data_IF_957421598706
#
_entry.id   IF_957421598706
#
_cell.length_a   1.000
_cell.length_b   1.000
_cell.length_c   1.000
_cell.angle_alpha   90.00
_cell.angle_beta   90.00
_cell.angle_gamma   90.00
#
_symmetry.space_group_name_H-M   'P 1'
#
loop_
_entity.id
_entity.type
_entity.pdbx_description
1 polymer ?
#
# COMPACT_ATOMS: atom_id res chain seq x y z
N UNK A 1 19.55 12.69 21.29
CA UNK A 1 18.97 11.15 20.42
C UNK A 1 18.31 11.85 18.99
N UNK A 2 16.97 12.32 19.07
CA UNK A 2 16.20 12.68 17.87
C UNK A 2 16.70 13.11 16.84
N UNK A 3 17.87 14.30 17.06
CA UNK A 3 18.34 15.06 16.35
C UNK A 3 19.67 14.26 15.21
N UNK A 4 20.05 13.27 15.93
CA UNK A 4 21.14 12.29 16.06
C UNK A 4 20.34 11.44 14.47
N UNK A 5 19.38 11.12 14.84
CA UNK A 5 18.78 10.23 13.86
C UNK A 5 17.70 11.29 12.72
N UNK A 6 17.57 12.43 13.33
CA UNK A 6 17.37 12.75 11.80
C UNK A 6 18.71 13.31 10.93
N UNK A 7 19.35 13.86 11.26
CA UNK A 7 21.14 13.96 11.04
C UNK A 7 21.56 12.72 9.83
N UNK A 8 21.31 11.42 10.34
CA UNK A 8 21.56 10.44 10.09
C UNK A 8 20.91 9.91 9.00
N UNK A 9 19.75 10.15 9.20
CA UNK A 9 18.87 10.13 7.64
C UNK A 9 18.84 11.28 6.35
N UNK A 10 19.26 12.45 6.74
CA UNK A 10 19.51 13.08 5.72
C UNK A 10 21.45 12.69 5.52
N UNK A 11 21.94 12.54 6.22
CA UNK A 11 23.48 11.77 5.93
C UNK A 11 22.85 10.39 4.44
N UNK A 12 22.38 9.81 4.71
CA UNK A 12 21.83 8.50 4.11
C UNK A 12 21.44 9.21 2.40
N UNK A 13 20.62 10.20 2.68
CA UNK A 13 19.66 10.69 1.79
C UNK A 13 20.60 11.49 0.58
N UNK A 14 22.15 12.31 1.31
CA UNK A 14 22.74 12.59 0.57
C UNK A 14 23.94 11.75 -0.22
N UNK A 15 24.14 10.61 1.01
CA UNK A 15 25.65 9.55 0.44
C UNK A 15 24.87 8.82 -0.90
N UNK A 16 23.39 8.50 -0.99
CA UNK A 16 22.71 7.61 -2.46
C UNK A 16 22.56 8.42 -3.45
N UNK A 17 22.42 9.88 -3.25
CA UNK A 17 22.36 11.32 -4.56
C UNK A 17 22.89 10.72 -5.14
N UNK A 18 24.22 10.76 -5.50
CA UNK A 18 25.18 10.22 -6.81
C UNK A 18 24.51 9.18 -7.48
N UNK A 19 24.14 8.06 -7.35
CA UNK A 19 23.54 6.71 -7.85
C UNK A 19 22.24 7.66 -8.98
N UNK A 20 21.31 8.06 -8.42
CA UNK A 20 20.13 8.85 -8.87
C UNK A 20 20.90 10.04 -10.11
N UNK A 21 22.16 11.04 -9.71
CA UNK A 21 22.24 12.00 -10.28
C UNK A 21 23.29 11.43 -11.77
N UNK A 22 24.06 9.91 -11.46
CA UNK A 22 24.56 9.54 -12.50
C UNK A 22 23.81 8.96 -13.43
N UNK A 23 22.33 8.50 -13.43
CA UNK A 23 21.23 7.80 -13.72
C UNK A 23 20.50 8.90 -14.85
N UNK A 24 20.71 10.58 -14.55
CA UNK A 24 19.82 11.52 -14.86
C UNK A 24 20.54 12.40 -15.27
N UNK A 25 22.10 12.15 -16.00
CA UNK A 25 22.64 12.73 -16.41
C UNK A 25 22.58 13.30 -17.72
N UNK A 26 22.34 13.81 -18.85
CA UNK A 26 22.52 13.84 -20.49
C UNK A 26 23.41 13.15 -20.69
N UNK A 27 24.93 13.30 -20.13
CA UNK A 27 26.24 12.67 -20.80
C UNK A 27 26.21 11.28 -19.87
N UNK A 28 25.69 10.54 -20.99
CA UNK A 28 25.82 9.00 -20.67
C UNK A 28 26.77 8.14 -20.34
N UNK A 29 27.98 8.77 -21.05
CA UNK A 29 28.99 7.62 -21.00
C UNK A 29 30.08 8.32 -19.44
N UNK A 30 29.85 9.47 -19.51
CA UNK A 30 30.64 10.22 -18.14
C UNK A 30 29.63 9.64 -16.86
N UNK A 31 28.44 9.81 -17.09
CA UNK A 31 27.14 8.94 -15.94
C UNK A 31 27.53 7.87 -15.56
N UNK A 32 27.42 7.03 -17.04
CA UNK A 32 27.72 5.81 -16.47
C UNK A 32 29.16 5.35 -15.76
N UNK A 33 30.46 5.51 -16.18
CA UNK A 33 31.55 5.60 -15.38
C UNK A 33 31.76 5.95 -14.01
N UNK A 34 31.19 7.04 -13.67
CA UNK A 34 30.99 7.60 -12.67
C UNK A 34 30.70 6.89 -11.60
N UNK A 35 29.28 6.14 -12.45
CA UNK A 35 28.24 5.49 -11.58
C UNK A 35 28.55 4.00 -11.00
N UNK A 36 29.49 3.79 -12.25
CA UNK A 36 30.27 2.14 -12.23
C UNK A 36 31.22 2.45 -10.85
N UNK A 37 31.95 3.53 -10.75
CA UNK A 37 33.31 3.37 -10.20
C UNK A 37 32.43 3.57 -8.47
N UNK A 38 31.66 4.34 -8.45
CA UNK A 38 30.74 4.91 -6.76
C UNK A 38 30.33 3.57 -6.37
N UNK A 39 29.30 2.59 -7.54
CA UNK A 39 29.10 1.49 -6.62
C UNK A 39 30.46 0.40 -6.91
N UNK A 40 30.35 0.01 -7.34
CA UNK A 40 32.02 -0.62 -6.70
C UNK A 40 32.32 -0.28 -5.38
N UNK A 41 33.02 0.65 -5.33
CA UNK A 41 33.43 1.63 -4.52
C UNK A 41 32.53 1.10 -2.90
N UNK A 42 31.15 1.26 -3.02
CA UNK A 42 30.03 0.62 -1.66
C UNK A 42 30.29 -0.34 -2.05
N UNK A 43 30.24 -1.49 -3.22
CA UNK A 43 29.88 -3.29 -3.28
C UNK A 43 31.55 -3.05 -2.42
N UNK A 44 32.20 -2.76 -2.73
CA UNK A 44 33.80 -3.63 -2.29
C UNK A 44 33.69 -3.22 -0.48
N UNK A 45 33.81 -2.16 -0.03
CA UNK A 45 33.21 -1.65 1.00
C UNK A 45 32.31 -2.28 1.84
N UNK A 46 31.54 -2.49 1.52
CA UNK A 46 30.99 -2.76 2.70
C UNK A 46 30.90 -4.25 2.65
N UNK A 47 31.01 -5.34 1.23
CA UNK A 47 31.77 -6.47 1.41
C UNK A 47 33.06 -6.71 2.13
N UNK A 48 33.76 -6.07 2.39
CA UNK A 48 35.07 -5.87 3.63
C UNK A 48 34.39 -6.11 4.63
N UNK A 49 33.57 -4.61 4.64
CA UNK A 49 32.75 -4.64 6.14
C UNK A 49 32.51 -6.12 6.66
N UNK A 50 31.46 -6.77 6.05
CA UNK A 50 31.16 -7.98 5.95
C UNK A 50 31.55 -9.52 6.37
N UNK A 51 32.66 -9.16 5.80
CA UNK A 51 33.85 -10.28 5.65
C UNK A 51 34.46 -10.60 6.93
N UNK A 52 35.23 -8.88 7.13
CA UNK A 52 36.34 -9.00 8.04
C UNK A 52 35.13 -8.99 9.37
N UNK A 53 34.16 -8.23 9.74
CA UNK A 53 33.28 -8.41 11.10
C UNK A 53 31.72 -9.41 10.96
N UNK A 54 32.34 -10.59 10.82
CA UNK A 54 31.07 -11.19 10.49
C UNK A 54 29.73 -11.55 12.25
N UNK A 55 30.44 -11.19 13.07
CA UNK A 55 29.87 -11.53 14.11
C UNK A 55 28.65 -10.60 14.52
N UNK A 56 27.24 -11.48 14.63
CA UNK A 56 25.90 -10.64 14.83
C UNK A 56 25.64 -11.50 16.00
N UNK A 57 25.24 -11.00 17.00
CA UNK A 57 25.14 -10.89 18.25
C UNK A 57 23.67 -12.54 18.85
N UNK A 58 23.00 -11.99 17.73
CA UNK A 58 21.75 -13.26 17.45
C UNK A 58 21.52 -14.14 16.62
N UNK A 59 22.41 -14.32 15.34
CA UNK A 59 22.27 -14.85 14.19
C UNK A 59 22.85 -15.96 13.69
N UNK A 60 24.76 -15.23 14.67
CA UNK A 60 25.65 -16.11 14.33
C UNK A 60 26.31 -15.38 13.36
N UNK A 61 27.19 -15.89 12.93
CA UNK A 61 28.32 -15.66 12.05
C UNK A 61 27.98 -15.02 10.59
N UNK A 62 27.01 -14.97 10.18
CA UNK A 62 26.09 -14.83 8.76
C UNK A 62 25.23 -14.04 8.98
N UNK A 63 24.68 -12.96 10.22
CA UNK A 63 23.56 -12.84 10.67
C UNK A 63 23.78 -11.08 9.83
N UNK A 64 24.98 -10.29 9.39
CA UNK A 64 24.78 -8.94 8.71
C UNK A 64 24.79 -9.41 7.00
N UNK A 65 24.81 -10.61 6.54
CA UNK A 65 25.29 -10.87 5.04
C UNK A 65 23.28 -11.78 5.17
N UNK A 66 22.60 -12.06 6.01
CA UNK A 66 21.87 -12.51 5.69
C UNK A 66 20.54 -11.48 5.91
N UNK A 67 20.87 -10.22 6.75
CA UNK A 67 20.15 -9.23 6.99
C UNK A 67 20.45 -7.76 5.51
N UNK A 68 21.40 -8.47 5.00
CA UNK A 68 22.08 -6.74 4.43
C UNK A 68 21.77 -7.48 3.12
N UNK A 69 21.28 -8.68 2.22
CA UNK A 69 21.55 -9.53 1.57
C UNK A 69 20.69 -9.25 0.39
N UNK A 70 19.21 -7.91 0.27
CA UNK A 70 18.65 -7.05 -0.44
C UNK A 70 19.16 -5.96 -0.78
N UNK A 71 20.15 -5.45 -0.08
CA UNK A 71 20.67 -4.37 -0.51
C UNK A 71 22.37 -4.80 -1.63
N UNK A 72 22.85 -5.80 -1.21
CA UNK A 72 23.98 -6.47 -2.20
C UNK A 72 23.34 -6.69 -3.61
N UNK A 73 21.79 -7.54 -3.19
CA UNK A 73 21.16 -7.41 -4.93
C UNK A 73 20.93 -5.92 -5.50
N UNK A 74 20.44 -5.04 -4.70
CA UNK A 74 20.23 -3.79 -4.98
C UNK A 74 21.25 -3.28 -5.98
N UNK A 75 22.28 -3.02 -5.14
CA UNK A 75 23.67 -2.92 -6.34
C UNK A 75 24.53 -3.37 -7.19
N UNK A 76 24.37 -5.03 -6.89
CA UNK A 76 24.45 -5.33 -8.64
C UNK A 76 23.22 -5.18 -9.42
N UNK A 77 22.66 -4.59 -8.90
CA UNK A 77 21.52 -4.89 -10.08
C UNK A 77 21.70 -3.37 -10.60
N UNK A 78 22.10 -2.27 -10.07
CA UNK A 78 22.63 -0.91 -10.41
C UNK A 78 23.89 -0.82 -11.09
N UNK A 79 24.91 -1.34 -10.82
CA UNK A 79 26.11 -1.60 -11.59
C UNK A 79 25.79 -2.53 -12.74
N UNK A 80 25.38 -3.40 -13.03
CA UNK A 80 24.63 -4.02 -14.50
C UNK A 80 24.02 -3.28 -15.07
N UNK A 81 23.18 -2.25 -14.41
CA UNK A 81 22.40 -0.81 -14.98
C UNK A 81 23.67 0.03 -15.63
N UNK A 82 24.23 0.36 -14.86
CA UNK A 82 25.30 1.35 -15.50
C UNK A 82 26.23 0.91 -16.77
N UNK A 83 26.60 -0.28 -16.52
CA UNK A 83 27.73 -0.82 -17.49
C UNK A 83 26.79 -1.30 -19.00
N UNK A 84 25.57 -1.28 -18.68
CA UNK A 84 24.36 -1.26 -19.88
C UNK A 84 24.10 0.00 -20.23
N UNK A 85 24.17 0.82 -19.85
CA UNK A 85 24.04 2.53 -20.01
C UNK A 85 25.42 2.63 -20.64
N UNK A 86 26.53 2.47 -20.53
CA UNK A 86 27.77 2.82 -21.15
C UNK A 86 28.07 1.84 -22.44
N UNK A 87 27.80 1.08 -22.49
CA UNK A 87 27.72 -0.25 -23.46
C UNK A 87 26.40 0.50 -24.60
N UNK A 88 25.26 0.76 -24.09
CA UNK A 88 24.23 1.45 -25.20
C UNK A 88 24.87 3.10 -25.55
N UNK A 89 25.39 3.57 -24.77
CA UNK A 89 25.79 4.94 -25.40
C UNK A 89 27.05 4.61 -26.39
N UNK A 90 27.90 3.92 -26.06
CA UNK A 90 29.37 3.29 -27.30
C UNK A 90 28.85 2.55 -28.24
N UNK A 91 27.59 1.70 -28.56
CA UNK A 91 27.15 1.62 -29.62
C UNK A 91 26.25 2.44 -30.50
N UNK A 92 25.49 3.89 -29.88
CA UNK A 92 25.18 4.74 -30.61
C UNK A 92 25.98 6.11 -30.71
N UNK A 93 27.34 6.22 -30.44
CA UNK A 93 28.33 6.77 -30.40
C UNK A 93 29.07 5.73 -32.27
N UNK A 94 29.36 4.55 -31.90
CA UNK A 94 29.58 3.98 -33.13
C UNK A 94 28.88 4.18 -34.08
N UNK A 95 27.52 4.43 -34.04
CA UNK A 95 26.74 4.54 -35.49
C UNK A 95 26.17 3.37 -35.63
N UNK A 96 25.79 2.24 -34.63
CA UNK A 96 25.63 0.98 -34.69
C UNK A 96 24.43 1.15 -34.41
N UNK A 97 23.39 1.99 -33.70
CA UNK A 97 22.09 1.92 -33.41
C UNK A 97 21.34 3.65 -33.80
N UNK A 98 20.40 3.65 -34.30
CA UNK A 98 19.96 5.18 -34.49
C UNK A 98 19.61 5.75 -33.15
N UNK A 99 19.87 7.41 -33.31
CA UNK A 99 19.32 8.41 -32.16
C UNK A 99 18.05 8.07 -32.15
N UNK A 100 17.69 7.25 -30.71
CA UNK A 100 16.05 7.05 -30.60
C UNK A 100 15.84 7.77 -30.00
N UNK A 101 14.60 9.14 -30.12
CA UNK A 101 14.17 10.64 -29.38
C UNK A 101 14.26 9.91 -28.03
N UNK A 102 14.50 10.33 -26.68
CA UNK A 102 14.16 9.88 -25.35
C UNK A 102 12.63 10.24 -25.13
N UNK A 103 11.67 10.80 -25.97
CA UNK A 103 10.11 10.72 -25.41
C UNK A 103 9.39 9.15 -26.18
N UNK A 104 10.43 9.01 -27.43
CA UNK A 104 9.66 8.10 -27.63
C UNK A 104 10.38 6.22 -27.37
N UNK A 105 11.28 6.72 -26.71
CA UNK A 105 12.16 5.53 -25.68
C UNK A 105 11.41 5.18 -24.58
N UNK A 106 10.69 6.24 -23.61
CA UNK A 106 10.17 6.52 -22.30
C UNK A 106 8.67 5.93 -23.02
N UNK A 107 8.26 6.48 -24.02
CA UNK A 107 6.50 5.60 -24.60
C UNK A 107 7.06 4.26 -24.36
N UNK A 108 8.04 3.56 -25.35
CA UNK A 108 8.30 2.02 -25.35
C UNK A 108 8.19 1.46 -24.49
N UNK A 109 9.17 2.23 -23.99
CA UNK A 109 9.93 0.86 -22.36
C UNK A 109 8.77 1.40 -20.96
N UNK A 110 7.81 2.15 -21.19
CA UNK A 110 6.42 2.32 -20.28
C UNK A 110 5.52 1.41 -20.94
N UNK A 111 5.57 0.99 -22.14
CA UNK A 111 4.20 -0.27 -22.96
C UNK A 111 4.98 -1.77 -22.78
N UNK A 112 6.01 -1.50 -22.75
CA UNK A 112 6.83 -2.63 -21.97
C UNK A 112 6.68 -3.23 -20.65
N UNK A 113 7.17 -2.20 -19.79
CA UNK A 113 6.85 -1.83 -18.19
C UNK A 113 5.22 -2.58 -17.95
N UNK A 114 4.94 -2.07 -18.52
CA UNK A 114 2.98 -2.55 -18.31
C UNK A 114 2.87 -3.78 -18.77
N UNK A 115 3.33 -4.67 -20.01
CA UNK A 115 3.19 -5.83 -20.42
C UNK A 115 3.58 -6.48 -19.77
N UNK A 116 5.25 -6.05 -18.89
CA UNK A 116 6.06 -7.09 -18.37
C UNK A 116 5.35 -7.30 -17.10
N UNK A 117 4.92 -6.24 -16.48
CA UNK A 117 3.92 -6.82 -14.84
C UNK A 117 3.00 -7.47 -14.82
N UNK A 118 2.22 -7.26 -16.28
CA UNK A 118 0.84 -8.62 -16.46
C UNK A 118 1.02 -9.35 -16.01
N UNK A 119 2.62 -10.48 -17.34
CA UNK A 119 3.22 -11.39 -17.07
C UNK A 119 3.58 -11.44 -15.71
N UNK A 120 4.81 -10.99 -15.26
CA UNK A 120 4.98 -10.95 -13.65
C UNK A 120 4.38 -11.70 -12.85
N UNK A 121 2.87 -10.57 -12.52
CA UNK A 121 2.03 -10.65 -11.78
C UNK A 121 1.42 -12.26 -12.12
N UNK A 122 0.90 -12.61 -13.22
CA UNK A 122 0.37 -14.13 -13.30
C UNK A 122 1.53 -15.38 -12.41
N UNK A 123 2.85 -15.45 -13.10
CA UNK A 123 3.95 -15.70 -12.33
C UNK A 123 3.72 -15.86 -11.19
N UNK A 124 4.37 -14.55 -10.41
CA UNK A 124 4.05 -14.35 -9.20
C UNK A 124 2.71 -15.50 -8.24
N UNK A 125 2.02 -15.11 -8.46
CA UNK A 125 0.34 -15.61 -8.25
C UNK A 125 0.94 -17.31 -8.39
N UNK A 126 1.01 -18.13 -9.50
CA UNK A 126 1.38 -19.36 -9.46
C UNK A 126 2.30 -19.92 -8.60
N UNK A 127 3.68 -19.11 -8.02
CA UNK A 127 4.69 -19.43 -7.24
C UNK A 127 4.10 -19.38 -5.85
N UNK A 128 3.48 -18.80 -5.87
CA UNK A 128 2.67 -17.95 -4.58
C UNK A 128 1.85 -19.64 -3.68
N UNK A 129 0.85 -19.77 -4.62
CA UNK A 129 0.15 -21.41 -4.43
C UNK A 129 1.54 -22.53 -4.17
N UNK A 130 2.33 -22.36 -4.91
CA UNK A 130 3.38 -23.78 -5.22
C UNK A 130 4.06 -23.57 -3.62
N UNK A 131 4.60 -22.07 -2.67
CA UNK A 131 5.17 -21.94 -1.52
C UNK A 131 4.44 -22.67 -0.50
N UNK A 132 2.96 -22.45 -0.55
CA UNK A 132 1.79 -23.14 0.41
C UNK A 132 1.76 -24.19 0.40
N UNK A 133 1.67 -24.98 -0.57
CA UNK A 133 2.02 -26.29 -0.85
C UNK A 133 3.48 -27.15 0.16
N UNK A 134 4.78 -26.33 -0.47
CA UNK A 134 5.86 -26.86 0.57
C UNK A 134 5.92 -26.60 1.68
N UNK A 135 5.29 -25.53 2.24
CA UNK A 135 5.04 -24.74 3.30
C UNK A 135 4.35 -25.99 4.70
N UNK A 136 3.28 -26.95 3.90
CA UNK A 136 2.85 -27.82 4.54
C UNK A 136 3.60 -28.57 4.89
N UNK A 137 4.60 -29.04 4.18
CA UNK A 137 5.42 -30.36 4.42
C UNK A 137 6.73 -29.98 6.16
N UNK A 138 7.13 -28.81 5.64
CA UNK A 138 7.87 -28.32 7.12
C UNK A 138 7.43 -28.03 8.13
N UNK A 139 6.27 -28.09 8.22
CA UNK A 139 5.37 -28.01 9.47
C UNK A 139 5.30 -29.40 10.80
N UNK A 140 6.36 -30.40 9.66
CA UNK A 140 6.13 -31.69 10.48
C UNK A 140 7.49 -32.22 11.33
N UNK A 141 8.73 -30.63 11.04
CA UNK A 141 9.87 -31.57 11.63
C UNK A 141 10.20 -30.54 12.83
N UNK A 142 10.08 -30.48 14.12
CA UNK A 142 10.45 -29.94 15.70
C UNK A 142 10.10 -30.84 16.75
N UNK A 143 10.92 -31.69 17.38
CA UNK A 143 10.81 -32.14 18.68
C UNK A 143 11.98 -32.29 18.90
N UNK A 144 11.74 -31.96 20.72
CA UNK A 144 13.16 -32.20 21.73
C UNK A 144 14.07 -31.19 21.72
N UNK A 145 14.48 -30.45 23.53
CA UNK A 145 14.48 -31.34 24.43
C UNK A 145 14.61 -30.66 25.85
N UNK A 146 13.98 -31.23 26.71
CA UNK A 146 14.07 -30.50 28.20
C UNK A 146 15.24 -30.32 28.89
N UNK A 147 15.62 -30.00 29.64
CA UNK A 147 15.00 -29.55 31.46
C UNK A 147 16.06 -28.72 32.46
N UNK A 148 15.63 -28.07 33.16
CA UNK A 148 16.54 -27.48 34.36
C UNK A 148 15.73 -27.10 35.13
N UNK A 149 14.47 -26.76 35.13
CA UNK A 149 13.38 -25.77 36.10
C UNK A 149 12.56 -25.96 36.68
N UNK A 150 12.34 -26.91 37.93
CA UNK A 150 11.35 -28.16 37.94
C UNK A 150 10.44 -27.44 39.19
N UNK A 151 9.78 -26.19 39.80
CA UNK A 151 8.92 -26.20 40.31
C UNK A 151 8.32 -24.61 40.06
N UNK A 152 8.79 -23.89 40.15
CA UNK A 152 8.28 -21.92 39.61
C UNK A 152 8.15 -21.94 38.17
N UNK A 153 8.79 -22.72 37.43
CA UNK A 153 9.10 -22.85 36.55
C UNK A 153 7.91 -23.71 35.07
N UNK A 154 7.40 -24.31 35.82
CA UNK A 154 6.09 -25.28 34.69
C UNK A 154 5.22 -24.37 34.52
N UNK A 155 4.54 -23.00 35.15
CA UNK A 155 3.68 -22.32 34.71
C UNK A 155 4.30 -21.10 33.49
N UNK A 156 5.09 -20.76 34.16
CA UNK A 156 6.28 -19.64 32.95
C UNK A 156 7.07 -20.45 31.69
N UNK A 157 7.47 -21.60 32.17
CA UNK A 157 7.78 -22.33 30.88
C UNK A 157 6.45 -23.11 29.68
N UNK A 158 5.41 -23.53 30.13
CA UNK A 158 4.54 -23.58 29.85
C UNK A 158 3.79 -22.56 28.89
N UNK A 159 3.70 -20.90 29.82
CA UNK A 159 3.51 -20.25 28.83
C UNK A 159 4.81 -19.72 28.14
N UNK A 160 5.71 -19.88 28.07
CA UNK A 160 7.01 -19.54 27.45
C UNK A 160 7.22 -20.15 26.23
N UNK A 161 6.74 -21.73 26.16
CA UNK A 161 6.58 -22.05 25.34
C UNK A 161 5.27 -22.16 24.22
N UNK A 162 4.45 -22.15 24.91
CA UNK A 162 3.01 -21.86 24.38
C UNK A 162 3.14 -20.37 23.50
N UNK A 163 3.46 -19.46 24.07
CA UNK A 163 4.25 -17.96 23.40
C UNK A 163 5.24 -18.60 22.45
N UNK A 164 6.18 -18.93 22.93
CA UNK A 164 7.30 -19.01 21.34
C UNK A 164 6.59 -19.84 20.17
N UNK A 165 5.74 -21.08 20.49
CA UNK A 165 4.77 -21.63 19.51
C UNK A 165 3.80 -21.02 18.76
N UNK A 166 3.13 -19.97 19.74
CA UNK A 166 2.30 -19.31 18.94
C UNK A 166 3.16 -17.95 18.06
N UNK A 167 3.65 -17.35 18.75
CA UNK A 167 4.77 -16.37 18.16
C UNK A 167 5.32 -17.26 16.69
N UNK A 168 6.05 -17.59 16.51
CA UNK A 168 6.55 -18.48 15.30
C UNK A 168 5.60 -18.63 14.86
N UNK A 169 4.33 -19.45 15.00
CA UNK A 169 3.18 -19.88 14.05
C UNK A 169 2.38 -18.25 13.36
N UNK A 170 1.99 -17.41 14.23
CA UNK A 170 2.11 -16.34 14.13
C UNK A 170 3.00 -15.31 13.28
N UNK A 171 4.21 -15.09 13.32
CA UNK A 171 5.20 -14.71 12.28
C UNK A 171 4.62 -14.94 10.94
N UNK A 172 4.52 -16.89 10.84
CA UNK A 172 4.32 -17.35 9.50
C UNK A 172 3.05 -16.54 8.82
N UNK A 173 2.23 -16.66 9.42
CA UNK A 173 1.06 -16.40 9.13
C UNK A 173 0.85 -14.89 8.56
N UNK A 174 1.68 -14.05 9.62
CA UNK A 174 1.14 -12.62 9.35
C UNK A 174 2.44 -12.59 8.22
N UNK A 175 3.53 -12.94 8.07
CA UNK A 175 4.36 -12.83 6.92
C UNK A 175 3.46 -12.91 5.40
N UNK A 176 2.81 -14.38 5.70
CA UNK A 176 1.95 -14.58 4.10
C UNK A 176 0.83 -13.78 3.77
N UNK A 177 -0.09 -13.39 5.54
CA UNK A 177 -1.05 -12.02 5.14
C UNK A 177 -0.74 -10.39 4.34
N UNK A 178 0.55 -10.29 5.04
CA UNK A 178 1.48 -9.52 4.16
C UNK A 178 1.65 -8.86 2.99
N UNK A 179 2.47 -10.35 2.35
CA UNK A 179 2.86 -10.39 1.36
C UNK A 179 1.46 -10.75 0.44
N UNK A 180 0.52 -11.39 0.28
CA UNK A 180 -1.11 -11.56 -0.60
C UNK A 180 -1.48 -9.83 -0.04
N UNK A 181 -1.25 -9.12 0.94
CA UNK A 181 -1.84 -7.68 1.07
C UNK A 181 -0.88 -6.99 -0.47
N UNK A 182 0.20 -6.68 -0.17
CA UNK A 182 1.41 -6.32 -1.09
C UNK A 182 0.51 -6.24 -2.87
N UNK A 183 0.67 -8.14 -2.80
CA UNK A 183 0.09 -8.13 -4.26
C UNK A 183 -1.65 -7.55 -4.29
N UNK A 184 -1.99 -7.63 -3.54
CA UNK A 184 -3.69 -7.11 -3.53
C UNK A 184 -3.78 -5.58 -3.68
N UNK A 185 -2.81 -4.97 -3.09
CA UNK A 185 -2.72 -3.49 -2.97
C UNK A 185 -2.55 -2.82 -4.69
N UNK A 186 -1.45 -4.00 -5.25
CA UNK A 186 -1.16 -3.83 -6.71
C UNK A 186 -1.94 -3.90 -8.09
N UNK A 187 -2.60 -4.98 -7.34
CA UNK A 187 -4.24 -5.14 -8.17
C UNK A 187 -5.44 -4.06 -7.85
N UNK A 188 -5.52 -3.73 -6.69
CA UNK A 188 -6.58 -2.72 -6.49
C UNK A 188 -5.67 -0.82 -7.10
N UNK A 189 -4.21 -0.81 -6.92
CA UNK A 189 -4.13 0.21 -7.80
C UNK A 189 -3.98 0.44 -8.52
N UNK A 190 -4.07 -0.79 -10.12
CA UNK A 190 -4.31 -0.89 -11.13
C UNK A 190 -5.78 -0.69 -11.53
N UNK A 191 -6.61 -1.17 -10.76
CA UNK A 191 -7.81 -0.44 -10.75
C UNK A 191 -8.30 1.02 -10.54
N UNK A 192 -7.86 1.02 -9.45
CA UNK A 192 -8.02 2.94 -9.40
C UNK A 192 -7.69 3.66 -10.23
N UNK A 193 -6.34 3.54 -11.17
CA UNK A 193 -5.60 4.04 -11.54
C UNK A 193 -6.71 3.87 -13.25
N UNK A 194 -7.06 2.64 -14.11
CA UNK A 194 -7.82 2.14 -14.86
C UNK A 194 -9.49 3.57 -14.76
N UNK A 195 -9.74 3.64 -13.55
CA UNK A 195 -11.00 4.41 -13.47
C UNK A 195 -10.87 5.55 -13.30
N UNK A 196 -9.50 6.00 -12.42
CA UNK A 196 -9.05 7.59 -12.59
C UNK A 196 -9.19 8.07 -14.33
N UNK A 197 -8.53 7.39 -15.30
CA UNK A 197 -8.48 7.37 -16.36
C UNK A 197 -9.57 7.74 -17.66
N UNK A 198 -10.44 6.54 -17.09
CA UNK A 198 -12.02 7.13 -17.42
C UNK A 198 -12.69 8.34 -16.97
N UNK A 199 -12.20 9.14 -15.90
CA UNK A 199 -12.43 10.24 -15.37
C UNK A 199 -13.56 10.19 -14.23
N UNK A 200 -13.66 8.62 -13.75
CA UNK A 200 -14.53 8.30 -12.64
C UNK A 200 -13.67 8.65 -11.14
N UNK A 201 -14.01 9.61 -10.82
CA UNK A 201 -13.81 10.45 -9.34
C UNK A 201 -14.22 9.61 -8.06
N UNK A 202 -15.25 9.12 -8.17
CA UNK A 202 -15.89 8.74 -7.41
C UNK A 202 -15.82 8.08 -5.95
N UNK A 203 -14.58 7.60 -6.28
CA UNK A 203 -13.85 6.33 -5.06
C UNK A 203 -13.03 7.60 -4.45
N UNK A 204 -12.27 8.87 -4.59
CA UNK A 204 -11.51 9.86 -4.11
C UNK A 204 -12.91 10.63 -3.32
N UNK A 205 -12.64 10.94 -1.90
CA UNK A 205 -13.20 12.17 -1.68
C UNK A 205 -13.34 13.18 -2.44
N UNK A 206 -14.75 14.02 -2.22
CA UNK A 206 -14.76 14.92 -3.06
C UNK A 206 -13.88 15.97 -3.04
N UNK A 207 -13.34 16.71 -1.39
CA UNK A 207 -11.48 17.61 -1.57
C UNK A 207 -10.69 17.20 -2.03
N UNK A 208 -10.76 16.04 -2.02
CA UNK A 208 -9.68 15.70 -3.52
C UNK A 208 -9.51 15.64 -5.03
N UNK A 209 -10.75 16.00 -5.36
CA UNK A 209 -10.91 16.21 -7.02
C UNK A 209 -10.11 17.18 -7.33
N UNK A 210 -9.73 18.29 -7.21
CA UNK A 210 -9.17 19.45 -7.25
C UNK A 210 -8.14 20.20 -6.36
N UNK A 211 -6.99 19.25 -6.31
CA UNK A 211 -6.34 19.64 -5.19
C UNK A 211 -4.94 20.75 -5.92
N UNK A 212 -4.40 21.68 -4.90
CA UNK A 212 -3.42 22.36 -5.17
C UNK A 212 -2.10 21.51 -6.01
N UNK A 213 -1.67 21.86 -6.52
CA UNK A 213 -0.31 21.60 -7.26
C UNK A 213 0.83 21.31 -6.18
N UNK A 214 0.79 22.06 -5.44
CA UNK A 214 2.19 22.29 -4.42
C UNK A 214 1.93 21.39 -3.35
N UNK A 215 0.62 21.29 -2.88
CA UNK A 215 0.36 20.11 -1.70
C UNK A 215 0.29 18.49 -2.74
N UNK A 216 -0.04 18.39 -3.30
CA UNK A 216 -0.14 17.31 -4.08
C UNK A 216 1.49 17.17 -4.82
N UNK A 217 2.29 17.40 -5.29
CA UNK A 217 3.92 17.14 -5.81
C UNK A 217 4.24 17.39 -3.71
N UNK A 218 4.43 17.58 -3.37
CA UNK A 218 4.84 17.20 -1.61
C UNK A 218 3.98 15.61 -0.88
N UNK A 219 2.66 15.67 -1.75
CA UNK A 219 1.87 14.15 -1.12
C UNK A 219 2.58 13.52 -1.97
N UNK A 220 3.37 13.48 -3.04
CA UNK A 220 3.94 12.47 -4.36
C UNK A 220 5.47 11.64 -3.54
N UNK A 221 6.03 13.21 -3.18
CA UNK A 221 7.82 12.92 -2.38
C UNK A 221 7.68 12.22 -1.00
N UNK A 222 6.28 12.25 -0.16
CA UNK A 222 6.37 11.83 0.91
C UNK A 222 5.42 10.32 0.98
N UNK A 223 4.94 9.53 -0.36
CA UNK A 223 4.09 8.31 -0.84
C UNK A 223 5.14 7.71 -0.20
N UNK A 224 6.48 7.65 -0.84
CA UNK A 224 6.83 6.15 -0.74
C UNK A 224 7.67 5.43 0.45
N UNK A 225 7.75 6.79 1.27
CA UNK A 225 8.45 6.55 2.70
C UNK A 225 7.14 6.69 3.52
N UNK A 226 6.15 7.10 3.56
CA UNK A 226 4.77 6.42 4.14
C UNK A 226 4.49 5.45 4.00
N UNK A 227 4.55 5.11 2.33
CA UNK A 227 3.76 3.54 2.32
C UNK A 227 4.79 2.68 2.50
N UNK A 228 5.90 2.69 2.78
CA UNK A 228 7.02 1.75 3.58
C UNK A 228 6.69 1.97 5.43
N UNK A 229 6.60 3.14 6.28
CA UNK A 229 6.66 3.27 6.82
C UNK A 229 5.07 2.34 7.63
N UNK A 230 4.05 2.73 7.06
CA UNK A 230 2.40 2.37 7.33
C UNK A 230 2.93 0.45 7.02
N UNK A 231 2.92 -0.22 6.04
CA UNK A 231 3.60 -1.39 6.12
C UNK A 231 4.00 -2.11 7.19
N UNK A 232 5.01 -1.06 7.22
CA UNK A 232 6.31 -1.91 8.23
C UNK A 232 5.57 -1.74 9.89
N UNK A 233 5.44 -0.66 10.02
CA UNK A 233 4.28 -0.53 11.46
C UNK A 233 2.43 -1.67 11.30
N UNK A 234 2.00 -1.69 10.06
CA UNK A 234 0.93 -2.67 10.35
C UNK A 234 1.03 -4.05 10.59
N UNK A 235 2.60 -4.29 9.35
CA UNK A 235 2.95 -5.62 10.01
C UNK A 235 3.12 -6.02 11.54
N UNK A 236 3.69 -4.97 12.24
CA UNK A 236 3.82 -5.21 13.46
C UNK A 236 2.52 -5.10 14.54
N UNK A 237 1.25 -4.73 14.19
CA UNK A 237 0.33 -4.26 15.00
C UNK A 237 -0.87 -5.31 14.75
N UNK A 238 -0.54 -5.79 13.29
CA UNK A 238 -1.42 -7.12 12.63
C UNK A 238 -0.91 -8.45 13.68
N UNK A 239 0.64 -8.59 13.29
CA UNK A 239 1.13 -9.25 14.05
C UNK A 239 1.00 -9.61 16.05
N UNK A 240 0.76 -8.36 15.99
CA UNK A 240 0.88 -8.65 17.65
C UNK A 240 -0.61 -8.84 18.01
N UNK A 241 -1.57 -8.52 17.14
CA UNK A 241 -3.27 -8.98 17.50
C UNK A 241 -3.22 -10.66 17.33
N UNK A 242 -2.59 -10.91 16.24
CA UNK A 242 -2.82 -11.72 15.92
C UNK A 242 -2.57 -13.18 16.89
N UNK A 243 -0.90 -12.75 17.24
CA UNK A 243 -0.13 -13.51 18.24
C UNK A 243 -1.21 -13.99 19.94
N UNK A 244 -2.16 -12.53 19.90
CA UNK A 244 -2.63 -12.63 21.32
C UNK A 244 -3.89 -13.40 21.02
N UNK A 245 -4.93 -13.12 19.55
CA UNK A 245 -5.67 -14.19 19.12
C UNK A 245 -5.23 -15.64 19.52
N UNK A 246 -3.80 -16.00 19.07
CA UNK A 246 -3.15 -17.44 18.95
C UNK A 246 -3.67 -17.81 20.30
N UNK A 247 -2.93 -16.97 21.31
CA UNK A 247 -3.06 -17.18 23.14
C UNK A 247 -4.16 -17.30 23.74
N UNK A 248 -4.98 -16.87 23.15
CA UNK A 248 -6.09 -16.76 23.75
C UNK A 248 -7.07 -18.25 23.01
N UNK A 249 -7.07 -18.60 21.72
CA UNK A 249 -7.08 -19.63 21.13
C UNK A 249 -6.48 -20.71 21.91
N UNK A 250 -5.20 -20.90 22.37
CA UNK A 250 -4.55 -22.16 22.84
C UNK A 250 -5.07 -22.11 24.84
N UNK A 251 -4.92 -21.37 25.20
CA UNK A 251 -5.62 -21.15 26.59
C UNK A 251 -6.94 -21.50 26.40
N UNK A 252 -7.76 -20.81 25.77
CA UNK A 252 -9.26 -21.36 25.66
C UNK A 252 -9.40 -22.53 25.04
N UNK A 253 -8.93 -23.23 24.21
CA UNK A 253 -9.86 -24.50 23.28
C UNK A 253 -8.30 -25.62 23.89
N UNK A 254 -7.04 -25.08 23.22
CA UNK A 254 -6.22 -26.15 23.09
C UNK A 254 -5.67 -27.08 24.62
N UNK A 255 -5.34 -26.11 25.38
CA UNK A 255 -5.15 -26.76 26.74
C UNK A 255 -5.88 -27.47 27.73
N UNK A 256 -7.48 -26.66 27.66
CA UNK A 256 -8.13 -27.80 28.02
C UNK A 256 -8.78 -29.00 27.69
N UNK A 257 -8.48 -29.36 26.09
CA UNK A 257 -8.71 -30.64 25.73
C UNK A 257 -7.26 -31.18 25.98
N UNK A 258 -6.00 -30.99 25.84
CA UNK A 258 -4.75 -31.26 26.25
C UNK A 258 -5.04 -31.98 27.93
N UNK A 259 -5.39 -31.13 28.59
CA UNK A 259 -5.28 -32.20 30.17
C UNK A 259 -6.42 -32.72 30.73
N UNK A 260 -7.77 -32.89 29.47
CA UNK A 260 -8.90 -33.74 29.74
C UNK A 260 -9.94 -33.19 30.25
N UNK A 261 -9.92 -32.15 30.75
CA UNK A 261 -11.03 -31.41 31.16
C UNK A 261 -12.55 -31.30 29.73
N UNK A 262 -12.12 -32.02 28.72
CA UNK A 262 -12.96 -31.54 27.85
C UNK A 262 -14.34 -31.63 28.08
N UNK A 263 -14.85 -32.43 28.59
CA UNK A 263 -16.24 -32.20 29.04
C UNK A 263 -16.84 -31.12 30.35
N UNK A 264 -15.89 -30.64 30.54
CA UNK A 264 -16.73 -29.12 31.55
C UNK A 264 -15.96 -27.97 30.63
N UNK A 265 -15.70 -28.11 29.64
CA UNK A 265 -15.28 -27.03 28.32
C UNK A 265 -16.54 -26.94 27.23
N UNK A 266 -17.09 -28.65 27.22
CA UNK A 266 -17.77 -28.45 26.27
C UNK A 266 -19.19 -28.70 26.35
N UNK A 267 -19.55 -28.51 27.88
CA UNK A 267 -20.53 -28.26 28.65
C UNK A 267 -20.57 -26.32 28.93
N UNK A 268 -19.71 -25.85 29.27
CA UNK A 268 -19.58 -24.47 28.91
C UNK A 268 -19.75 -23.69 27.32
N UNK A 269 -18.74 -24.46 26.52
CA UNK A 269 -19.34 -23.84 25.24
C UNK A 269 -20.62 -24.23 24.89
N UNK A 270 -21.43 -25.33 24.87
CA UNK A 270 -22.77 -26.15 24.18
C UNK A 270 -23.60 -24.70 25.47
N UNK A 271 -23.82 -24.52 26.45
CA UNK A 271 -24.34 -23.62 27.30
C UNK A 271 -24.41 -22.28 25.85
N UNK A 272 -23.18 -21.71 26.19
CA UNK A 272 -23.56 -20.35 25.13
C UNK A 272 -23.48 -20.51 23.72
N UNK A 273 -23.50 -21.69 22.89
CA UNK A 273 -23.95 -22.19 21.72
C UNK A 273 -25.64 -22.05 22.30
N UNK A 274 -26.25 -22.61 22.82
CA UNK A 274 -27.56 -23.05 23.02
C UNK A 274 -28.10 -21.64 23.45
N UNK A 275 -27.56 -20.73 24.34
CA UNK A 275 -27.92 -19.61 24.41
C UNK A 275 -27.66 -18.53 22.99
N UNK A 276 -26.71 -18.78 22.68
CA UNK A 276 -27.33 -17.95 21.21
C UNK A 276 -27.76 -18.34 20.04
N UNK A 277 -28.51 -19.42 20.19
CA UNK A 277 -29.26 -20.63 19.16
C UNK A 277 -30.68 -19.81 19.82
N UNK A 278 -31.05 -20.02 21.16
CA UNK A 278 -32.39 -19.37 21.61
C UNK A 278 -32.34 -17.86 21.49
N UNK A 279 -31.33 -17.07 21.09
CA UNK A 279 -31.06 -15.93 21.05
C UNK A 279 -32.12 -15.48 19.31
N UNK A 280 -30.97 -16.14 18.50
CA UNK A 280 -31.40 -15.70 16.76
C UNK A 280 -32.80 -16.53 16.49
N UNK A 281 -33.20 -18.03 17.49
CA UNK A 281 -34.76 -18.45 17.43
C UNK A 281 -35.58 -16.88 17.69
N UNK A 282 -35.49 -16.78 18.69
CA UNK A 282 -36.47 -15.56 19.44
C UNK A 282 -36.66 -14.42 18.28
N UNK A 283 -35.65 -14.37 17.75
CA UNK A 283 -35.58 -12.93 16.18
C UNK A 283 -36.45 -13.76 15.09
N UNK A 284 -36.01 -14.88 15.19
CA UNK A 284 -36.49 -15.20 13.45
C UNK A 284 -38.36 -15.51 14.14
N UNK A 285 -38.00 -16.07 15.28
CA UNK A 285 -40.12 -15.93 15.62
C UNK A 285 -40.69 -14.51 15.43
N UNK A 286 -39.98 -13.43 16.08
CA UNK A 286 -40.50 -12.29 15.86
C UNK A 286 -40.73 -11.88 14.43
N UNK A 287 -39.85 -12.17 13.54
CA UNK A 287 -39.61 -11.74 12.27
C UNK A 287 -41.41 -12.57 11.08
N UNK A 288 -41.08 -13.72 12.33
CA UNK A 288 -42.02 -14.62 11.15
C UNK A 288 -43.80 -14.26 11.78
N UNK A 289 -43.75 -13.80 12.86
CA UNK A 289 -45.16 -13.33 13.59
C UNK A 289 -44.88 -12.12 13.15
N UNK A 290 -44.34 -11.44 12.91
CA UNK A 290 -44.69 -9.85 12.31
C UNK A 290 -44.95 -10.02 10.71
N UNK A 291 -44.39 -10.66 10.42
CA UNK A 291 -44.90 -10.98 8.59
C UNK A 291 -45.98 -11.82 8.65
N UNK A 292 -46.58 -12.98 9.59
CA UNK A 292 -47.49 -13.64 9.03
C UNK A 292 -48.94 -12.73 9.76
N UNK A 293 -49.04 -12.01 11.24
CA UNK A 293 -49.95 -11.69 11.79
C UNK A 293 -50.02 -9.69 11.41
N UNK A 294 -49.10 -9.49 11.15
CA UNK A 294 -49.17 -7.59 11.10
C UNK A 294 -48.69 -7.21 9.78
N UNK A 295 -48.02 -8.01 9.26
CA UNK A 295 -48.24 -7.31 7.40
C UNK A 295 -49.25 -7.57 6.78
N UNK A 296 -49.38 -6.33 6.35
CA UNK A 296 -50.32 -6.65 4.99
C UNK A 296 -50.16 -7.75 4.16
N UNK A 297 -51.66 -8.51 3.76
CA UNK A 297 -51.12 -9.12 2.42
C UNK A 297 -50.75 -8.90 1.06
N UNK A 298 -50.10 -9.69 0.15
CA UNK A 298 -49.59 -8.43 -0.89
C UNK A 298 -50.63 -7.87 -1.58
N UNK A 299 -50.46 -7.15 -2.32
CA UNK A 299 -51.77 -6.24 -2.99
C UNK A 299 -51.76 -6.60 -4.36
N UNK A 300 -50.96 -7.24 -5.19
CA UNK A 300 -50.99 -8.13 -6.20
C UNK A 300 -50.22 -9.40 -6.08
N UNK A 301 -50.68 -10.34 -6.78
CA UNK A 301 -49.59 -11.97 -6.90
C UNK A 301 -48.37 -11.77 -7.57
N UNK A 302 -48.39 -10.68 -8.51
CA UNK A 302 -46.61 -10.49 -8.81
C UNK A 302 -45.95 -10.09 -7.75
N UNK A 303 -46.34 -9.16 -7.34
CA UNK A 303 -45.18 -8.47 -6.19
C UNK A 303 -44.45 -9.25 -5.18
N UNK A 304 -42.80 -9.06 -6.26
CA UNK A 304 -42.22 -9.92 -4.32
C UNK A 304 -41.90 -9.94 -3.64
N UNK A 305 -42.24 -8.67 -2.68
CA UNK A 305 -42.74 -8.72 -1.53
C UNK A 305 -43.76 -8.29 -0.55
N UNK A 306 -44.24 -8.37 0.55
CA UNK A 306 -45.39 -7.75 1.00
C UNK A 306 -45.16 -5.95 1.51
N UNK A 307 -46.39 -5.33 1.01
CA UNK A 307 -46.07 -3.75 1.30
C UNK A 307 -46.30 -3.53 2.93
N UNK A 308 -45.52 -2.88 2.97
CA UNK A 308 -45.18 -2.29 4.60
C UNK A 308 -46.12 -1.91 5.29
N UNK A 309 -47.26 -1.49 4.75
CA UNK A 309 -48.65 -1.42 5.56
C UNK A 309 -48.96 -2.41 6.80
N UNK A 310 -49.24 -1.79 7.71
CA UNK A 310 -49.63 -3.18 9.26
C UNK A 310 -51.01 -3.00 9.26
N UNK A 311 -51.16 -4.46 9.44
CA UNK A 311 -52.64 -4.58 9.96
C UNK A 311 -52.42 -4.94 11.44
N UNK A 312 -53.93 -4.40 11.84
CA UNK A 312 -54.05 -4.69 13.65
C UNK A 312 -53.20 -4.00 13.94
N UNK A 313 -53.00 -2.39 14.32
CA UNK A 313 -52.09 -1.54 14.81
C UNK A 313 -52.25 -1.83 16.31
N UNK A 314 -52.82 -1.76 16.77
CA UNK A 314 -53.46 -2.49 18.50
C UNK A 314 -52.47 -3.36 18.60
N UNK A 315 -52.72 -4.86 18.27
CA UNK A 315 -51.96 -5.22 18.56
C UNK A 315 -50.59 -5.47 18.32
N UNK A 316 -50.32 -4.66 17.26
CA UNK A 316 -48.91 -4.92 17.10
C UNK A 316 -47.86 -3.72 17.82
N UNK A 317 -48.85 -3.02 18.87
CA UNK A 317 -48.04 -2.08 19.74
C UNK A 317 -48.22 -2.69 21.13
N UNK A 318 -48.98 -3.65 21.39
CA UNK A 318 -48.86 -4.93 22.34
C UNK A 318 -47.51 -5.10 21.98
N UNK A 319 -47.17 -6.25 20.91
CA UNK A 319 -46.38 -7.01 20.40
C UNK A 319 -44.87 -6.12 20.77
N UNK A 320 -44.99 -5.33 20.51
CA UNK A 320 -44.17 -4.32 20.48
C UNK A 320 -43.44 -4.15 22.19
N UNK A 321 -44.35 -3.21 22.48
CA UNK A 321 -44.08 -3.59 24.63
C UNK A 321 -43.82 -4.77 25.16
N UNK A 322 -44.22 -6.23 24.98
CA UNK A 322 -43.90 -7.30 24.66
C UNK A 322 -42.24 -7.55 24.91
N UNK A 323 -41.59 -7.36 23.33
CA UNK A 323 -40.77 -7.62 23.24
C UNK A 323 -39.76 -6.06 23.56
N UNK A 324 -40.14 -5.33 24.00
CA UNK A 324 -39.25 -4.14 23.92
C UNK A 324 -37.87 -4.29 24.94
N UNK A 325 -38.30 -4.96 26.05
CA UNK A 325 -36.79 -5.24 26.85
C UNK A 325 -35.92 -6.20 25.99
N UNK A 326 -36.39 -7.14 25.54
CA UNK A 326 -35.81 -7.87 24.67
C UNK A 326 -34.89 -7.24 23.18
N UNK A 327 -35.28 -6.50 22.86
CA UNK A 327 -34.99 -5.32 21.53
C UNK A 327 -34.06 -4.56 22.06
N UNK A 328 -34.14 -4.05 23.34
CA UNK A 328 -32.97 -3.72 23.98
C UNK A 328 -31.78 -3.98 24.20
N UNK A 329 -31.85 -5.22 24.88
CA UNK A 329 -30.93 -6.48 25.34
C UNK A 329 -30.11 -6.62 23.82
N UNK A 330 -30.58 -7.11 22.70
CA UNK A 330 -30.30 -7.31 21.38
C UNK A 330 -29.60 -6.13 20.92
N UNK A 331 -30.15 -4.61 21.23
CA UNK A 331 -29.15 -3.42 21.16
C UNK A 331 -28.01 -3.22 21.27
N UNK A 332 -27.92 -3.57 22.24
CA UNK A 332 -26.45 -3.17 23.62
C UNK A 332 -25.79 -4.31 22.70
N UNK A 333 -25.89 -5.75 22.55
CA UNK A 333 -25.43 -6.43 22.05
C UNK A 333 -24.84 -6.23 20.50
N UNK A 334 -25.55 -6.19 19.72
CA UNK A 334 -25.31 -5.63 18.87
C UNK A 334 -24.48 -4.34 18.54
N UNK A 335 -24.50 -3.59 19.39
CA UNK A 335 -23.57 -1.86 19.67
C UNK A 335 -22.12 -2.64 19.79
N UNK A 336 -22.08 -3.76 20.72
CA UNK A 336 -20.93 -4.46 20.87
C UNK A 336 -20.03 -4.96 20.10
N UNK A 337 -20.83 -5.88 19.30
CA UNK A 337 -20.41 -6.54 18.18
C UNK A 337 -19.70 -5.67 17.22
N UNK A 338 -20.69 -4.43 16.89
CA UNK A 338 -20.51 -3.22 16.27
C UNK A 338 -18.86 -2.69 16.59
N UNK A 339 -18.43 -2.66 17.73
CA UNK A 339 -17.11 -2.38 17.80
C UNK A 339 -16.31 -3.04 17.88
N UNK A 340 -16.50 -4.57 18.53
CA UNK A 340 -15.85 -5.22 18.14
C UNK A 340 -15.15 -5.81 16.84
N UNK A 341 -16.12 -5.82 15.78
CA UNK A 341 -15.85 -5.83 14.01
C UNK A 341 -15.17 -4.67 13.65
N UNK A 342 -15.42 -3.88 14.22
CA UNK A 342 -14.75 -2.39 13.70
C UNK A 342 -13.02 -2.09 14.39
N UNK A 343 -12.68 -2.70 15.34
CA UNK A 343 -11.81 -2.85 15.75
C UNK A 343 -11.10 -3.95 14.75
N UNK A 344 -11.16 -5.24 14.69
CA UNK A 344 -10.91 -6.18 14.29
C UNK A 344 -10.86 -6.43 12.51
N UNK A 345 -11.73 -5.23 12.08
CA UNK A 345 -11.30 -4.91 10.50
C UNK A 345 -10.29 -3.65 10.69
N UNK A 346 -10.72 -2.76 11.28
CA UNK A 346 -9.77 -1.38 11.36
C UNK A 346 -8.19 -1.98 11.46
N UNK A 347 -7.87 -3.11 12.47
CA UNK A 347 -6.69 -3.85 12.67
C UNK A 347 -6.05 -4.22 11.53
N UNK A 348 -6.56 -5.26 10.82
CA UNK A 348 -6.31 -5.96 9.90
C UNK A 348 -6.23 -4.88 8.59
N UNK A 349 -6.92 -4.11 8.40
CA UNK A 349 -6.85 -2.98 7.19
C UNK A 349 -5.38 -1.82 7.38
N UNK A 350 -5.24 -1.67 8.45
CA UNK A 350 -3.99 -0.91 9.08
C UNK A 350 -2.86 -0.39 8.30
N UNK A 351 -2.22 -1.47 7.67
CA UNK A 351 -1.20 -1.62 7.03
C UNK A 351 -1.53 -1.07 5.35
N UNK A 352 -2.96 -1.21 4.87
CA UNK A 352 -2.97 -0.50 4.09
C UNK A 352 -3.60 1.27 4.02
N UNK A 353 -2.40 1.89 2.97
CA UNK A 353 -2.85 3.32 2.73
C UNK A 353 -3.98 3.28 1.30
N UNK A 354 -4.44 2.33 1.03
CA UNK A 354 -4.84 2.35 -0.06
C UNK A 354 -6.87 3.09 0.18
N UNK A 355 -7.15 3.10 1.37
CA UNK A 355 -8.38 2.80 2.07
C UNK A 355 -8.58 3.81 3.13
N UNK A 356 -9.24 4.67 3.29
CA UNK A 356 -9.58 5.24 4.56
C UNK A 356 -9.48 4.29 5.63
N UNK A 357 -9.50 3.92 6.80
CA UNK A 357 -9.76 3.45 8.06
C UNK A 357 -11.22 3.78 8.66
N UNK A 358 -10.79 5.30 8.07
CA UNK A 358 -11.93 6.29 8.94
C UNK A 358 -13.35 5.96 8.15
N UNK A 359 -14.59 6.41 8.91
CA UNK A 359 -15.88 6.51 8.53
C UNK A 359 -16.15 7.66 7.45
N UNK A 360 -16.79 7.40 6.23
CA UNK A 360 -17.61 8.06 5.20
C UNK A 360 -17.71 9.63 5.72
N UNK A 361 -16.69 10.80 5.43
CA UNK A 361 -16.77 12.19 6.13
C UNK A 361 -15.76 12.61 6.96
N UNK A 362 -15.09 11.58 7.82
CA UNK A 362 -14.36 11.71 8.39
C UNK A 362 -12.82 11.58 7.70
N UNK A 363 -12.82 11.17 6.55
CA UNK A 363 -12.28 10.72 5.82
C UNK A 363 -10.38 11.58 5.53
N UNK A 364 -10.76 13.15 5.68
CA UNK A 364 -9.88 13.76 5.82
C UNK A 364 -8.93 14.02 6.65
N UNK A 365 -9.35 13.02 7.89
CA UNK A 365 -8.50 12.82 9.40
C UNK A 365 -7.70 12.26 9.19
N UNK A 366 -7.84 10.73 8.11
CA UNK A 366 -6.48 9.92 7.75
C UNK A 366 -5.44 10.41 7.24
N UNK A 367 -4.43 10.74 7.53
CA UNK A 367 -3.36 11.15 6.35
C UNK A 367 -2.52 10.61 5.58
N UNK A 368 -2.78 9.16 5.97
CA UNK A 368 -2.35 7.98 4.86
C UNK A 368 -3.02 8.29 3.82
N UNK A 369 -4.27 8.11 3.91
CA UNK A 369 -5.41 7.90 2.54
C UNK A 369 -5.00 9.16 1.54
N UNK A 370 -5.25 10.59 2.79
CA UNK A 370 -5.09 11.73 1.98
C UNK A 370 -4.09 11.79 1.10
N UNK A 371 -2.58 11.84 1.86
CA UNK A 371 -1.37 11.74 0.32
C UNK A 371 -1.58 10.84 0.03
N UNK A 372 -1.91 9.29 -0.03
CA UNK A 372 -2.24 8.31 -0.78
C UNK A 372 -3.01 8.99 -2.16
N UNK A 373 -3.97 9.31 -1.86
CA UNK A 373 -4.78 10.06 -2.59
C UNK A 373 -4.67 10.99 -3.69
N UNK A 374 -3.87 11.87 -2.91
CA UNK A 374 -4.01 13.50 -3.71
C UNK A 374 -2.19 13.04 -4.86
N UNK A 375 -1.85 12.05 -3.98
CA UNK A 375 -0.09 11.32 -4.99
C UNK A 375 -0.96 10.81 -6.13
N UNK A 376 -1.85 10.09 -5.85
CA UNK A 376 -2.48 9.04 -6.97
C UNK A 376 -3.42 9.92 -8.15
N UNK A 377 -4.17 11.15 -7.73
CA UNK A 377 -4.48 11.69 -8.81
C UNK A 377 -3.38 13.08 -9.58
N UNK A 378 -2.90 13.37 -8.50
CA UNK A 378 -1.16 13.96 -9.49
C UNK A 378 -0.42 13.17 -10.74
N UNK A 379 -0.68 11.98 -9.96
CA UNK A 379 0.19 11.13 -11.02
C UNK A 379 -0.13 10.12 -11.95
N UNK A 380 -1.90 10.53 -12.34
CA UNK A 380 -2.64 10.44 -13.26
C UNK A 380 -2.13 11.28 -14.02
N UNK A 381 -2.27 12.92 -14.10
CA UNK A 381 -2.54 14.33 -14.18
C UNK A 381 -1.15 14.43 -14.86
N UNK A 382 -0.25 14.11 -14.54
CA UNK A 382 1.34 14.09 -14.96
C UNK A 382 1.97 12.75 -16.14
N UNK A 383 0.97 11.80 -16.37
CA UNK A 383 0.96 10.89 -16.82
C UNK A 383 0.10 11.41 -18.18
N UNK A 384 -1.06 12.21 -18.19
CA UNK A 384 -1.89 12.40 -18.93
C UNK A 384 -1.75 13.44 -19.59
N UNK A 385 -0.28 14.57 -19.33
CA UNK A 385 0.08 15.10 -19.84
C UNK A 385 1.45 14.87 -20.89
N UNK A 386 2.20 13.95 -20.14
CA UNK A 386 3.66 13.28 -20.37
C UNK A 386 2.86 12.65 -21.98
N UNK A 387 1.71 12.07 -22.02
CA UNK A 387 0.67 11.27 -23.22
C UNK A 387 0.47 12.25 -24.52
N UNK A 388 0.15 13.15 -23.82
CA UNK A 388 -0.46 14.70 -24.67
C UNK A 388 -0.06 15.72 -24.39
N UNK A 389 1.44 16.11 -25.26
CA UNK A 389 2.19 17.56 -24.97
C UNK A 389 1.46 18.18 -25.69
N UNK A 390 0.44 17.87 -26.46
CA UNK A 390 -0.26 19.65 -26.64
C UNK A 390 -2.10 20.08 -25.89
N UNK A 391 -1.89 19.11 -24.79
CA UNK A 391 -2.79 19.41 -23.63
C UNK A 391 -1.90 20.08 -22.88
N UNK A 392 -0.42 20.52 -22.39
CA UNK A 392 -0.11 21.01 -22.17
C UNK A 392 -0.01 22.50 -22.39
N UNK A 393 0.23 23.01 -23.57
CA UNK A 393 0.37 23.84 -24.15
C UNK A 393 -0.99 25.09 -24.15
N UNK A 394 -2.33 23.56 -24.08
CA UNK A 394 -3.58 24.30 -23.89
C UNK A 394 -3.77 24.57 -22.33
N UNK A 395 -3.56 23.99 -21.57
CA UNK A 395 -3.93 24.18 -20.34
C UNK A 395 -3.02 25.51 -19.65
N UNK A 396 -1.80 25.49 -19.81
CA UNK A 396 -0.77 27.03 -19.73
C UNK A 396 -1.50 28.34 -20.54
N UNK A 397 -2.18 27.89 -21.80
CA UNK A 397 -3.09 29.13 -22.51
C UNK A 397 -4.03 29.01 -21.44
N UNK A 398 -5.06 28.38 -21.39
CA UNK A 398 -6.60 28.40 -20.79
C UNK A 398 -6.06 28.73 -19.09
N UNK A 399 -5.07 28.77 -18.39
CA UNK A 399 -4.72 29.22 -17.45
C UNK A 399 -4.04 31.04 -17.37
N UNK A 400 -3.68 31.24 -18.32
CA UNK A 400 -3.22 32.34 -18.86
C UNK A 400 -4.76 32.89 -19.26
N UNK A 401 -5.68 32.73 -20.38
CA UNK A 401 -6.80 33.43 -20.41
C UNK A 401 -7.69 33.26 -19.20
N UNK A 402 -7.71 32.58 -17.81
CA UNK A 402 -8.35 32.43 -16.51
C UNK A 402 -7.89 34.15 -16.03
N UNK A 403 -6.46 33.80 -16.20
CA UNK A 403 -5.44 35.10 -15.33
C UNK A 403 -5.60 36.63 -16.10
N UNK A 404 -5.55 36.58 -17.55
CA UNK A 404 -6.30 37.64 -18.59
C UNK A 404 -7.60 39.10 -18.08
N UNK A 405 -8.43 38.11 -17.72
CA UNK A 405 -10.08 38.56 -17.19
C UNK A 405 -9.59 39.17 -15.68
N UNK A 406 -8.82 38.81 -14.80
CA UNK A 406 -8.57 39.25 -13.97
C UNK A 406 -7.94 40.58 -13.59
N UNK A 407 -6.26 40.13 -14.07
CA UNK A 407 -5.25 41.49 -13.99
C UNK A 407 -4.35 42.17 -15.35
N UNK A 408 -4.72 42.89 -15.88
CA UNK A 408 -4.09 43.31 -17.45
C UNK A 408 -2.16 43.42 -17.25
N UNK A 409 -1.87 43.52 -16.11
CA UNK A 409 -0.81 44.14 -15.65
C UNK A 409 0.38 42.84 -16.00
N UNK A 410 0.07 41.91 -15.83
CA UNK A 410 1.40 40.83 -15.72
C UNK A 410 1.08 39.90 -17.06
N UNK A 411 -0.12 40.66 -18.14
CA UNK A 411 0.37 40.29 -19.53
C UNK A 411 1.66 41.28 -20.08
N UNK A 412 1.86 42.11 -20.07
CA UNK A 412 2.59 43.01 -20.18
C UNK A 412 4.01 42.26 -19.43
N UNK A 413 3.99 42.15 -18.72
CA UNK A 413 5.51 41.40 -17.97
C UNK A 413 5.57 40.29 -18.64
N UNK A 414 4.71 39.08 -19.38
CA UNK A 414 5.01 38.05 -20.04
C UNK A 414 5.25 37.77 -21.08
N UNK A 415 4.85 39.12 -21.95
CA UNK A 415 5.00 39.49 -23.40
C UNK A 415 6.47 39.74 -23.15
N UNK A 416 7.07 40.44 -22.33
CA UNK A 416 8.22 40.81 -22.45
C UNK A 416 9.23 40.42 -21.85
N UNK A 417 8.97 39.13 -21.69
CA UNK A 417 9.74 37.71 -21.55
C UNK A 417 10.23 37.07 -22.37
N UNK A 418 8.99 36.43 -23.00
CA UNK A 418 9.04 36.03 -24.42
C UNK A 418 9.84 37.21 -25.93
N UNK A 419 9.47 38.20 -25.85
CA UNK A 419 10.13 38.81 -26.64
C UNK A 419 11.91 38.31 -26.76
N UNK A 420 12.30 38.88 -25.17
CA UNK A 420 13.51 38.90 -24.61
C UNK A 420 14.13 37.25 -25.02
N UNK A 421 13.53 36.12 -25.37
CA UNK A 421 13.53 35.08 -25.71
C UNK A 421 13.80 34.56 -27.68
N UNK A 422 13.08 35.47 -27.94
CA UNK A 422 12.96 35.30 -29.11
C UNK A 422 14.19 36.51 -29.92
N UNK A 423 14.35 37.28 -29.42
CA UNK A 423 15.36 37.96 -29.91
C UNK A 423 17.13 37.77 -29.81
N UNK A 424 17.11 36.44 -28.84
CA UNK A 424 18.21 35.57 -28.66
C UNK A 424 18.36 34.50 -29.91
N UNK A 425 17.30 34.43 -30.67
CA UNK A 425 17.44 33.40 -31.89
C UNK A 425 17.52 33.97 -33.38
N UNK A 426 17.31 35.13 -33.27
CA UNK A 426 17.64 35.64 -34.84
C UNK A 426 18.64 36.37 -35.57
N UNK A 427 19.94 36.59 -34.13
CA UNK A 427 20.71 37.02 -34.71
C UNK A 427 22.28 36.11 -34.97
N UNK A 428 21.63 34.88 -35.85
CA UNK A 428 22.17 33.99 -36.24
C UNK A 428 22.09 33.28 -37.73
N UNK A 429 20.91 34.53 -38.36
CA UNK A 429 20.36 33.77 -39.65
C UNK A 429 20.50 34.88 -40.68
N UNK A 430 20.63 35.90 -41.87
CA UNK A 430 20.88 36.71 -42.89
C UNK A 430 21.97 37.66 -42.46
N UNK A 431 22.73 37.90 -43.02
CA UNK A 431 22.71 37.99 -44.44
C UNK A 431 24.71 37.83 -45.04
N UNK A 432 24.28 37.60 -46.52
CA UNK A 432 25.70 37.12 -47.23
C UNK A 432 25.32 38.16 -48.30
N UNK A 433 26.50 38.93 -48.54
CA UNK A 433 27.69 39.67 -49.28
C UNK A 433 26.44 39.93 -50.79
N UNK A 434 26.62 41.29 -51.93
CA UNK A 434 27.77 41.63 -52.41
C UNK A 434 28.35 42.51 -52.85
N UNK A 435 29.30 43.17 -52.97
CA UNK A 435 29.48 44.02 -54.08
C UNK A 435 30.33 46.05 -53.56
N UNK A 436 31.46 46.13 -53.61
CA UNK A 436 32.26 46.82 -54.25
C UNK A 436 32.14 48.22 -54.33
N UNK A 437 33.39 49.02 -53.93
CA UNK A 437 34.13 50.07 -54.38
C UNK A 437 34.90 51.05 -53.68
N UNK A 438 36.25 51.31 -54.00
CA UNK A 438 36.70 52.22 -54.20
C UNK A 438 38.01 53.08 -52.85
N UNK A 439 39.04 53.03 -53.02
CA UNK A 439 39.88 53.84 -52.49
C UNK A 439 40.52 52.85 -51.54
#
# INVERSE_FOLDING_TARGET
MAIVYLVGALEVGVAYLPFFACLSTPHRVLGGALGVLYTLMWLLVRLYDTITCPSGMILGPYEKLIILWPFFLCLFFLLGRFVYIIVKAIRIHLKLQAEENEEDVYFHQFRYMTLADYRLSDYTFDELDALKDSLAEIASSCNETESVFKYLIPSMNEFSNVARKSWMATTIFSTITSVTYTFHVLVCYRKHLKRLWRGQKSFLPEKFHNPSPAVSMAAITRYSGWQIAFTLWGYLIVHFVQFLFALMFVYGIVLPIQKGHILSWLSNVGIILLTIFIVIALVAVQIILVQVFFLQPKLSPEDKEKPLAINNRKAFHCFNYFFFFYNVIMGLSNCILRLLSSCIVGTWLVSRIDRTIMQRGYESMDPGCSVGGRARVRWLLLYTLLRNPSLILLRKRNKLTLVDNHDPLLLARALFSQTQQADSAEDKTDEKEPTQSDV
#
